data_IF_039805293200
#
_entry.id   IF_039805293200
#
_cell.length_a   1.000
_cell.length_b   1.000
_cell.length_c   1.000
_cell.angle_alpha   90.00
_cell.angle_beta   90.00
_cell.angle_gamma   90.00
#
_symmetry.space_group_name_H-M   'P 1'
#
loop_
_entity.id
_entity.type
_entity.pdbx_description
1 polymer ?
#
# COMPACT_ATOMS: atom_id res chain seq x y z
N UNK A 1 10.97 -22.91 -33.64
CA UNK A 1 9.88 -22.90 -31.92
C UNK A 1 9.67 -24.15 -31.52
N UNK A 2 9.93 -24.21 -30.52
CA UNK A 2 8.87 -23.31 -28.69
C UNK A 2 10.12 -22.92 -27.69
N UNK A 3 11.12 -23.48 -27.45
CA UNK A 3 11.66 -23.30 -25.95
C UNK A 3 12.03 -21.23 -25.93
N UNK A 4 12.42 -20.61 -26.52
CA UNK A 4 12.22 -18.88 -26.37
C UNK A 4 10.81 -18.40 -26.15
N UNK A 5 10.41 -19.25 -26.92
CA UNK A 5 8.61 -18.39 -27.18
C UNK A 5 7.91 -18.74 -25.43
N UNK A 6 8.12 -19.90 -25.14
CA UNK A 6 7.79 -20.30 -23.68
C UNK A 6 8.73 -19.71 -22.32
N UNK A 7 9.33 -19.45 -22.60
CA UNK A 7 10.48 -18.86 -21.56
C UNK A 7 9.65 -17.44 -21.85
N UNK A 8 9.45 -16.50 -22.95
CA UNK A 8 8.68 -15.58 -23.00
C UNK A 8 7.75 -15.59 -22.05
N UNK A 9 6.77 -16.18 -22.60
CA UNK A 9 5.40 -16.96 -21.73
C UNK A 9 5.63 -17.14 -20.28
N UNK A 10 6.68 -17.47 -20.00
CA UNK A 10 6.70 -17.76 -18.43
C UNK A 10 7.50 -16.65 -17.69
N UNK A 11 7.85 -15.89 -18.44
CA UNK A 11 8.42 -14.63 -17.69
C UNK A 11 7.15 -13.55 -17.74
N UNK A 12 6.47 -13.49 -18.59
CA UNK A 12 5.86 -12.40 -18.72
C UNK A 12 3.88 -12.78 -17.92
N UNK A 13 4.13 -14.08 -17.62
CA UNK A 13 3.07 -14.78 -16.33
C UNK A 13 3.93 -14.45 -15.17
N UNK A 14 4.81 -14.71 -15.26
CA UNK A 14 5.85 -14.71 -13.36
C UNK A 14 5.17 -12.98 -13.39
N UNK A 15 6.00 -12.27 -14.19
CA UNK A 15 6.00 -10.99 -14.08
C UNK A 15 4.05 -9.88 -13.52
N UNK A 16 3.50 -10.66 -14.43
CA UNK A 16 1.74 -10.16 -14.29
C UNK A 16 1.33 -10.34 -12.92
N UNK A 17 1.79 -11.73 -12.36
CA UNK A 17 1.13 -11.88 -11.06
C UNK A 17 2.27 -11.93 -9.63
N UNK A 18 3.04 -10.89 -10.17
CA UNK A 18 3.97 -10.10 -8.97
C UNK A 18 3.79 -9.02 -8.64
N UNK A 19 2.70 -8.75 -9.85
CA UNK A 19 2.18 -7.02 -9.51
C UNK A 19 0.89 -6.99 -8.32
N UNK A 20 1.60 -6.81 -7.01
CA UNK A 20 0.64 -7.27 -5.89
C UNK A 20 -0.67 -6.00 -6.09
N UNK A 21 -1.74 -6.25 -6.20
CA UNK A 21 -2.87 -5.45 -6.57
C UNK A 21 -2.81 -4.84 -5.15
N UNK A 22 -2.72 -3.60 -4.53
CA UNK A 22 -3.52 -3.43 -2.93
C UNK A 22 -4.78 -3.77 -2.80
N UNK A 23 -5.23 -4.55 -2.39
CA UNK A 23 -6.80 -4.77 -1.90
C UNK A 23 -7.00 -5.17 -0.82
N UNK A 24 -6.74 -4.12 0.47
CA UNK A 24 -7.45 -4.34 1.89
C UNK A 24 -8.90 -3.76 1.38
N UNK A 25 -9.55 -5.14 2.37
CA UNK A 25 -11.03 -5.08 3.13
C UNK A 25 -10.64 -4.42 4.04
N UNK A 26 -10.86 -2.86 4.07
CA UNK A 26 -11.14 -2.00 5.27
C UNK A 26 -12.19 -1.83 5.92
N UNK A 27 -13.05 -2.37 7.45
CA UNK A 27 -13.84 -1.99 8.17
C UNK A 27 -13.53 -0.66 7.87
N UNK A 28 -14.99 0.24 8.38
CA UNK A 28 -15.68 1.60 8.06
C UNK A 28 -15.40 1.82 10.09
N UNK A 29 -14.37 1.80 10.69
CA UNK A 29 -14.27 1.87 12.03
C UNK A 29 -13.26 3.73 12.10
N UNK A 30 -14.32 4.12 13.18
CA UNK A 30 -13.28 5.79 13.15
C UNK A 30 -12.34 4.90 14.08
N UNK A 31 -11.55 5.01 14.37
CA UNK A 31 -10.24 4.09 15.07
C UNK A 31 -9.02 5.30 14.52
N UNK A 32 -8.73 6.16 14.63
CA UNK A 32 -8.41 7.44 13.76
C UNK A 32 -6.66 7.07 13.91
N UNK A 33 -5.62 7.27 13.30
CA UNK A 33 -4.41 7.41 13.52
C UNK A 33 -3.59 8.39 12.82
N UNK A 34 -2.23 9.35 13.23
CA UNK A 34 -1.79 9.90 12.47
C UNK A 34 -0.48 9.49 11.44
N UNK A 35 -0.28 9.44 10.40
CA UNK A 35 0.63 8.84 9.80
C UNK A 35 1.87 10.27 9.17
N UNK A 36 2.71 9.82 9.25
CA UNK A 36 3.72 10.68 8.39
C UNK A 36 4.20 10.23 7.11
N UNK A 37 4.47 11.06 6.51
CA UNK A 37 4.97 10.62 5.14
C UNK A 37 6.29 10.80 4.48
N UNK A 38 7.06 10.45 3.71
CA UNK A 38 8.79 10.50 3.67
C UNK A 38 9.28 12.32 3.61
N UNK A 39 8.34 12.87 3.30
CA UNK A 39 8.62 14.30 3.36
C UNK A 39 8.11 15.40 4.41
N UNK A 40 7.78 14.57 5.63
CA UNK A 40 7.69 14.63 6.90
C UNK A 40 6.00 15.27 6.96
N UNK A 41 5.22 15.26 5.64
CA UNK A 41 4.13 15.91 6.42
C UNK A 41 3.09 14.90 7.14
N UNK A 42 2.59 14.79 7.69
CA UNK A 42 1.51 14.71 8.87
C UNK A 42 0.22 14.76 8.32
N UNK A 43 -0.55 13.29 8.04
CA UNK A 43 -2.32 13.31 7.50
C UNK A 43 -2.64 11.99 8.51
N UNK A 44 -4.40 12.49 8.98
CA UNK A 44 -5.05 11.73 9.45
C UNK A 44 -5.52 10.72 8.46
N UNK A 45 -4.98 9.25 9.32
CA UNK A 45 -6.19 8.32 8.26
C UNK A 45 -7.62 7.65 9.49
N UNK A 46 -8.43 7.82 8.80
CA UNK A 46 -9.82 6.89 9.50
C UNK A 46 -9.58 6.29 10.30
N UNK A 47 -8.64 4.91 9.69
CA UNK A 47 -8.29 3.84 10.55
C UNK A 47 -6.56 3.51 10.13
N UNK A 48 -5.89 2.79 11.03
CA UNK A 48 -4.42 1.70 10.42
C UNK A 48 -4.50 1.03 9.46
N UNK A 49 -5.50 0.41 9.21
CA UNK A 49 -6.35 -0.51 7.58
C UNK A 49 -5.84 0.87 6.59
N UNK A 50 -6.68 1.79 6.25
CA UNK A 50 -6.43 2.69 5.20
C UNK A 50 -5.46 3.37 5.34
N UNK A 51 -4.69 3.81 6.33
CA UNK A 51 -2.95 3.94 6.28
C UNK A 51 -2.18 3.60 5.52
N UNK A 52 -2.36 2.05 5.67
CA UNK A 52 -1.42 0.80 5.14
C UNK A 52 -1.63 0.30 3.73
N UNK A 53 -3.55 0.40 3.16
CA UNK A 53 -3.74 0.83 2.20
C UNK A 53 -2.85 1.84 1.04
N UNK A 54 -3.34 3.06 1.80
CA UNK A 54 -2.24 4.24 1.20
C UNK A 54 -0.82 4.36 0.95
N UNK A 55 -0.39 3.37 2.08
CA UNK A 55 1.21 2.98 1.64
C UNK A 55 1.62 2.09 0.44
N UNK A 56 0.82 1.12 0.57
CA UNK A 56 0.44 0.68 -0.56
C UNK A 56 0.59 1.03 -1.90
N UNK A 57 -0.62 1.14 -1.89
CA UNK A 57 -1.04 1.94 -2.88
C UNK A 57 -0.18 2.90 -3.72
N UNK A 58 0.34 4.64 -2.98
CA UNK A 58 1.29 5.08 -3.16
C UNK A 58 2.84 4.60 -3.43
N UNK A 59 2.65 3.33 -3.03
CA UNK A 59 4.74 3.33 -2.84
C UNK A 59 5.11 3.76 -1.83
N UNK A 60 4.76 5.06 -0.40
CA UNK A 60 5.19 5.64 -0.18
C UNK A 60 5.29 4.90 1.41
N UNK A 61 6.40 4.87 2.28
CA UNK A 61 6.77 4.81 2.95
C UNK A 61 5.54 5.51 4.42
N UNK A 62 4.50 5.29 5.03
CA UNK A 62 3.94 6.19 6.13
C UNK A 62 4.22 5.49 7.24
N UNK A 63 4.93 6.10 8.19
CA UNK A 63 4.75 5.72 9.74
C UNK A 63 3.73 6.39 10.38
N UNK A 64 2.87 5.62 10.85
CA UNK A 64 2.16 5.73 11.93
C UNK A 64 3.02 6.45 13.32
N UNK A 65 2.43 8.04 13.21
CA UNK A 65 2.99 8.42 14.62
C UNK A 65 2.61 8.26 15.90
N UNK A 66 1.45 8.53 15.70
CA UNK A 66 0.58 8.52 17.22
C UNK A 66 -1.10 7.39 16.54
N UNK A 67 -1.36 6.90 18.15
CA UNK A 67 -3.12 6.58 18.08
C UNK A 67 -4.13 8.26 18.20
N UNK A 68 -4.96 8.25 17.60
CA UNK A 68 -6.04 9.68 17.35
C UNK A 68 -5.59 10.65 15.85
N UNK A 69 -5.97 11.01 16.18
CA UNK A 69 -5.51 12.31 14.59
C UNK A 69 -4.45 13.16 14.97
N UNK A 70 -3.44 13.41 13.81
CA UNK A 70 -2.35 14.62 13.67
C UNK A 70 -2.60 15.72 14.95
N UNK A 71 -2.01 15.86 15.69
CA UNK A 71 -2.18 17.01 16.40
C UNK A 71 -1.54 18.14 15.30
N UNK A 72 -1.65 19.29 15.44
CA UNK A 72 -1.40 20.93 14.93
C UNK A 72 0.25 21.57 15.47
#
# INVERSE_FOLDING_TARGET
>A
MQFKEIFIFIALTLFATVYGACVPECLLDYSQVCGQLPDGKKVTYVNSCRMRFEACRTGKDIIQVNRGPCKK
#
